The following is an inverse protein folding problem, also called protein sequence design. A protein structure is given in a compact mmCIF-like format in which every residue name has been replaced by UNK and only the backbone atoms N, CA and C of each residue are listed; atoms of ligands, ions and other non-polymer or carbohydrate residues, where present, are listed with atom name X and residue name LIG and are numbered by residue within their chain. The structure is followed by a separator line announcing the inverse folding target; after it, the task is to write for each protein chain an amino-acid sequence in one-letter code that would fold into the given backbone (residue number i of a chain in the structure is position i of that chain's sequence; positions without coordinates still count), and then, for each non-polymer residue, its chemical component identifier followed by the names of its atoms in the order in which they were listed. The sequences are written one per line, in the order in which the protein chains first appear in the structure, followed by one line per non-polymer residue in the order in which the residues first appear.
data_IF_231133203201
#
_entry.id   IF_231133203201
#
_cell.length_a   1.000
_cell.length_b   1.000
_cell.length_c   1.000
_cell.angle_alpha   90.00
_cell.angle_beta   90.00
_cell.angle_gamma   90.00
#
_symmetry.space_group_name_H-M   'P 1'
#
loop_
_entity.id
_entity.type
_entity.pdbx_description
1 polymer ?
#
# COMPACT_ATOMS: atom_id res chain seq x y z
N UNK A 1 8.53 -12.03 -4.92
CA UNK A 1 8.11 -11.08 -5.18
C UNK A 1 7.36 -11.14 -6.38
N UNK A 2 6.19 -11.12 -6.65
CA UNK A 2 5.21 -11.12 -7.34
C UNK A 2 5.46 -9.72 -8.16
N UNK A 3 5.56 -9.65 -9.59
CA UNK A 3 6.23 -8.70 -10.80
C UNK A 3 4.83 -7.29 -10.54
N UNK A 4 3.60 -7.58 -10.23
CA UNK A 4 2.46 -7.05 -9.58
C UNK A 4 2.68 -6.20 -7.81
N UNK A 5 3.35 -7.15 -7.42
CA UNK A 5 3.53 -6.31 -5.89
C UNK A 5 4.52 -5.26 -5.92
N UNK A 6 5.48 -5.13 -7.06
CA UNK A 6 7.22 -4.60 -7.01
C UNK A 6 6.07 -2.96 -7.83
N UNK A 7 5.03 -3.30 -8.31
CA UNK A 7 3.92 -2.02 -8.90
C UNK A 7 3.48 -1.29 -7.75
N UNK A 8 2.48 -2.49 -7.01
CA UNK A 8 2.18 -1.37 -5.51
C UNK A 8 3.13 -0.36 -4.70
N UNK A 9 4.74 -0.89 -4.98
CA UNK A 9 5.36 -0.16 -3.83
C UNK A 9 6.49 0.71 -4.50
N UNK A 10 6.40 0.70 -5.85
CA UNK A 10 6.98 1.58 -6.49
C UNK A 10 6.80 3.20 -6.16
N UNK A 11 8.06 3.64 -6.38
CA UNK A 11 7.66 5.28 -5.84
C UNK A 11 7.20 5.42 -4.30
N UNK A 12 6.92 4.70 -3.49
CA UNK A 12 6.63 4.55 -2.20
C UNK A 12 7.66 5.67 -0.83
N UNK A 13 9.03 5.63 -1.48
CA UNK A 13 10.12 6.42 -0.93
C UNK A 13 10.19 8.06 -1.20
N UNK A 14 9.43 8.24 -2.23
CA UNK A 14 9.32 9.85 -2.91
C UNK A 14 8.33 10.98 -2.55
N UNK A 15 7.57 10.38 -0.98
CA UNK A 15 7.19 11.52 -0.48
C UNK A 15 5.92 11.84 -1.29
N UNK A 16 5.30 10.29 -1.84
CA UNK A 16 3.97 10.47 -2.78
C UNK A 16 2.82 9.97 -1.92
N UNK A 17 2.59 9.54 -0.45
CA UNK A 17 1.89 8.74 0.60
C UNK A 17 2.19 9.18 1.46
N UNK A 18 1.24 9.84 2.91
CA UNK A 18 1.40 9.75 4.20
C UNK A 18 1.61 8.43 4.77
N UNK A 19 2.45 8.53 5.76
CA UNK A 19 3.12 8.00 7.05
C UNK A 19 2.17 8.31 8.21
N UNK A 20 1.84 7.01 8.85
CA UNK A 20 1.06 6.97 10.30
C UNK A 20 2.09 6.48 11.42
N UNK A 21 2.23 6.65 12.80
CA UNK A 21 3.09 5.75 13.63
C UNK A 21 2.56 4.52 13.47
N UNK A 22 3.26 3.17 13.31
CA UNK A 22 2.55 2.02 13.54
C UNK A 22 1.93 1.69 15.06
N UNK A 23 1.40 0.60 15.31
CA UNK A 23 0.49 0.13 17.00
C UNK A 23 1.45 0.60 18.11
N UNK A 24 2.63 0.45 18.01
CA UNK A 24 2.82 0.73 19.20
C UNK A 24 4.31 2.02 19.16
N UNK A 25 4.09 2.36 18.25
CA UNK A 25 4.66 4.06 18.10
C UNK A 25 6.69 4.11 17.90
N UNK A 26 6.54 2.79 17.73
CA UNK A 26 8.32 2.58 17.16
C UNK A 26 8.51 2.52 15.42
N UNK A 27 7.72 2.36 14.99
CA UNK A 27 7.97 2.22 13.39
C UNK A 27 7.25 3.61 12.39
N UNK A 28 7.48 3.39 11.60
CA UNK A 28 6.22 4.47 10.55
C UNK A 28 5.64 3.92 9.34
N UNK A 29 3.92 3.68 9.08
CA UNK A 29 3.78 2.80 7.92
C UNK A 29 2.69 3.66 7.18
N UNK A 30 3.11 3.14 5.81
CA UNK A 30 2.39 4.00 4.88
C UNK A 30 0.94 4.23 4.74
N UNK A 31 -0.15 5.02 4.47
CA UNK A 31 -1.39 5.31 5.31
C UNK A 31 -2.19 4.48 3.87
N UNK A 32 -1.27 4.67 2.78
CA UNK A 32 -2.11 3.91 1.17
C UNK A 32 -1.14 3.50 0.95
N UNK A 33 -1.14 2.16 -0.38
CA UNK A 33 0.07 2.47 -1.66
C UNK A 33 -0.29 2.74 -2.21
N UNK A 34 1.32 3.52 -3.24
CA UNK A 34 1.17 4.44 -4.36
C UNK A 34 0.74 3.19 -5.64
N UNK A 35 0.24 2.55 -5.87
CA UNK A 35 -0.29 1.85 -6.38
C UNK A 35 -0.60 2.27 -7.68
N UNK A 36 -0.14 2.17 -8.84
CA UNK A 36 -0.03 2.62 -9.62
C UNK A 36 -1.50 1.57 -11.01
N UNK A 37 -1.72 0.49 -10.40
CA UNK A 37 -2.38 -0.07 -11.03
C UNK A 37 -4.05 -0.15 -9.65
N UNK A 38 -5.32 -0.47 -10.55
CA UNK A 38 -6.65 -0.03 -9.64
C UNK A 38 -7.17 -1.83 -9.27
N UNK A 39 -6.14 -2.21 -8.41
CA UNK A 39 -6.07 -3.45 -7.53
C UNK A 39 -7.73 -3.84 -7.06
N UNK A 40 -8.23 -2.96 -6.41
CA UNK A 40 -9.35 -3.16 -6.16
C UNK A 40 -10.49 -4.02 -7.52
N UNK A 41 -10.54 -3.14 -8.68
CA UNK A 41 -11.09 -3.74 -9.92
C UNK A 41 -10.90 -5.05 -10.24
N UNK A 42 -9.69 -5.19 -10.51
CA UNK A 42 -9.07 -6.38 -10.71
C UNK A 42 -9.13 -7.59 -9.70
N UNK A 43 -8.78 -7.79 -8.45
CA UNK A 43 -8.71 -8.71 -7.80
C UNK A 43 -9.85 -8.90 -6.86
N UNK A 44 -11.32 -7.52 -6.70
CA UNK A 44 -11.78 -7.25 -5.76
C UNK A 44 -11.53 -7.31 -4.60
N UNK A 45 -12.57 -7.05 -3.61
CA UNK A 45 -12.04 -7.35 -2.01
C UNK A 45 -12.78 -8.84 -1.73
N UNK A 46 -12.24 -9.75 -0.92
CA UNK A 46 -13.10 -10.90 -0.02
C UNK A 46 -13.21 -10.45 1.34
N UNK A 47 -14.64 -9.73 2.23
CA UNK A 47 -14.66 -9.36 3.10
C UNK A 47 -16.20 -9.86 3.34
N UNK A 48 -16.20 -10.16 5.00
CA UNK A 48 -17.81 -10.27 5.62
C UNK A 48 -17.27 -9.50 6.80
N UNK A 49 -18.75 -8.41 6.34
CA UNK A 49 -18.48 -7.74 7.56
C UNK A 49 -19.62 -7.87 9.11
#
# INVERSE_FOLDING_TARGET
MSRMAVEMLTDIEKDTIDWDPNFDETKKEPHVLPSRFPNLLVNGSQGIA
#
